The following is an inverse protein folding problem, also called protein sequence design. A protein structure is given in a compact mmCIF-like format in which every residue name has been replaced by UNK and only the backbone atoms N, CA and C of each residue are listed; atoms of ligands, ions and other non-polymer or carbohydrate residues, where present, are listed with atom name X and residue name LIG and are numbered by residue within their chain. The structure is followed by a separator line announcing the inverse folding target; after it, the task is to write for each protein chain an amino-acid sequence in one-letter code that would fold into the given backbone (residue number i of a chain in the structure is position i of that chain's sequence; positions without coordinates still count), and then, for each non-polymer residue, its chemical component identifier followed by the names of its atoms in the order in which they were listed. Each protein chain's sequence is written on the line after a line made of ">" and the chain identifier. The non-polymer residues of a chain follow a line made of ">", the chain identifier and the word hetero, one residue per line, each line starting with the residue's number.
data_IF_729595318314
#
_entry.id   IF_729595318314
#
_cell.length_a   1.000
_cell.length_b   1.000
_cell.length_c   1.000
_cell.angle_alpha   90.00
_cell.angle_beta   90.00
_cell.angle_gamma   90.00
#
_symmetry.space_group_name_H-M   'P 1'
#
loop_
_entity.id
_entity.type
_entity.pdbx_description
1 polymer ?
#
# COMPACT_ATOMS: atom_id res chain seq x y z
N UNK A 1 4.67 75.42 -30.02
CA UNK A 1 5.28 73.73 -30.39
C UNK A 1 4.57 73.15 -29.07
N UNK A 2 3.71 72.41 -29.18
CA UNK A 2 3.24 71.43 -27.98
C UNK A 2 3.59 69.99 -27.87
N UNK A 3 4.11 69.87 -27.09
CA UNK A 3 4.60 68.19 -26.97
C UNK A 3 3.47 67.25 -25.93
N UNK A 4 2.57 67.12 -26.70
CA UNK A 4 1.67 66.24 -26.41
C UNK A 4 2.38 64.56 -25.49
N UNK A 5 3.07 64.31 -24.45
CA UNK A 5 3.10 63.23 -24.01
C UNK A 5 2.11 61.89 -24.03
N UNK A 6 2.15 60.88 -24.73
CA UNK A 6 1.60 59.88 -24.46
C UNK A 6 1.64 59.20 -23.74
N UNK A 7 1.34 58.85 -22.53
CA UNK A 7 0.95 58.14 -21.37
C UNK A 7 0.80 56.62 -21.87
N UNK A 8 1.10 55.71 -22.61
CA UNK A 8 0.81 54.24 -22.80
C UNK A 8 0.40 53.19 -21.03
N UNK A 9 -0.83 53.46 -20.85
CA UNK A 9 -1.42 52.99 -19.78
C UNK A 9 -1.45 51.18 -20.01
N UNK A 10 0.01 50.38 -19.84
CA UNK A 10 -0.19 49.29 -20.34
C UNK A 10 -0.65 48.45 -18.88
N UNK A 11 -2.38 48.26 -18.85
CA UNK A 11 -2.97 47.18 -17.66
C UNK A 11 -2.14 45.88 -18.24
N UNK A 12 -1.73 45.30 -17.40
CA UNK A 12 -1.13 44.16 -17.02
C UNK A 12 -2.23 43.60 -16.47
N UNK A 13 -2.70 42.78 -17.48
CA UNK A 13 -4.21 41.84 -17.29
C UNK A 13 -3.85 40.35 -16.60
N UNK A 14 -3.30 40.31 -15.21
CA UNK A 14 -3.13 38.93 -14.63
C UNK A 14 -4.02 38.11 -14.70
N UNK A 15 -4.57 37.85 -15.66
CA UNK A 15 -5.16 36.09 -15.42
C UNK A 15 -4.52 35.44 -14.70
N UNK A 16 -5.27 35.50 -13.28
CA UNK A 16 -5.13 34.93 -12.20
C UNK A 16 -6.05 33.36 -12.90
N UNK A 17 -5.16 32.48 -13.15
CA UNK A 17 -6.26 30.93 -13.27
C UNK A 17 -6.31 30.68 -11.97
N UNK A 18 -7.56 30.71 -11.17
CA UNK A 18 -7.65 30.25 -10.05
C UNK A 18 -8.68 28.95 -10.84
N UNK A 19 -7.40 27.75 -10.31
CA UNK A 19 -7.83 26.30 -11.04
C UNK A 19 -9.51 26.20 -9.82
N UNK A 20 -10.37 26.61 -9.98
CA UNK A 20 -11.39 26.09 -8.97
C UNK A 20 -11.49 24.31 -9.11
N UNK A 21 -11.01 23.63 -8.29
CA UNK A 21 -11.06 22.54 -8.20
C UNK A 21 -12.98 22.04 -8.08
N UNK A 22 -13.61 21.46 -9.98
CA UNK A 22 -14.58 20.92 -9.35
C UNK A 22 -14.70 20.09 -8.50
N UNK A 23 -15.43 20.09 -7.48
CA UNK A 23 -15.44 19.21 -6.76
C UNK A 23 -16.52 18.14 -7.53
N UNK A 24 -16.75 16.85 -8.03
CA UNK A 24 -17.23 16.39 -8.78
C UNK A 24 -18.83 15.83 -7.82
N UNK A 25 -19.97 15.89 -8.47
CA UNK A 25 -20.73 15.92 -7.13
C UNK A 25 -20.42 14.46 -6.61
N UNK A 26 -20.05 13.62 -7.61
CA UNK A 26 -19.73 11.90 -7.11
C UNK A 26 -18.47 11.58 -6.32
N UNK A 27 -17.49 12.66 -6.47
CA UNK A 27 -16.43 12.58 -5.41
C UNK A 27 -16.50 11.72 -3.92
N UNK A 28 -16.28 10.50 -3.77
CA UNK A 28 -16.31 9.35 -2.80
C UNK A 28 -14.96 9.55 -1.96
N UNK A 29 -14.11 10.35 -2.35
CA UNK A 29 -12.40 10.13 -1.70
C UNK A 29 -11.40 10.66 -2.18
N UNK A 30 -10.41 10.36 -1.70
CA UNK A 30 -8.97 11.23 -2.55
C UNK A 30 -7.90 9.61 -2.25
N UNK A 31 -7.19 9.55 -3.29
CA UNK A 31 -6.34 8.90 -3.23
C UNK A 31 -4.50 9.38 -3.30
N UNK A 32 -3.98 9.14 -2.07
CA UNK A 32 -2.79 9.53 -1.73
C UNK A 32 -1.79 8.58 -1.80
N UNK A 33 -0.33 9.17 -2.16
CA UNK A 33 0.44 8.74 -2.25
C UNK A 33 1.93 9.27 -1.50
N UNK A 34 2.81 8.47 -1.37
CA UNK A 34 3.96 8.58 0.06
C UNK A 34 3.71 9.30 1.21
N UNK A 35 2.10 9.43 1.64
CA UNK A 35 1.84 10.00 2.88
C UNK A 35 2.35 8.87 3.57
N UNK A 36 1.90 9.19 5.26
CA UNK A 36 2.63 8.57 6.65
C UNK A 36 2.25 7.36 6.58
N UNK A 37 0.78 6.78 6.22
CA UNK A 37 -0.11 5.50 5.91
C UNK A 37 0.68 4.32 5.01
N UNK A 38 1.16 4.93 4.15
CA UNK A 38 2.32 3.90 2.59
C UNK A 38 3.14 4.20 2.97
N UNK A 39 3.97 4.85 4.07
CA UNK A 39 5.31 4.76 4.65
C UNK A 39 5.06 3.52 5.61
N UNK A 40 4.28 3.37 6.10
CA UNK A 40 4.08 2.14 7.26
C UNK A 40 3.81 1.12 6.59
N UNK A 41 2.77 1.14 5.42
CA UNK A 41 3.14 -0.09 4.73
C UNK A 41 4.34 -1.04 3.88
N UNK A 42 5.19 0.41 3.20
CA UNK A 42 5.95 0.03 2.84
C UNK A 42 7.30 -0.63 4.11
N UNK A 43 7.20 0.05 4.82
CA UNK A 43 8.02 0.08 6.03
C UNK A 43 7.42 -1.72 6.68
N UNK A 44 6.97 -2.15 6.45
CA UNK A 44 6.25 -3.41 6.69
C UNK A 44 6.73 -4.40 5.51
N UNK A 45 6.42 -4.17 5.03
CA UNK A 45 6.81 -4.83 3.68
C UNK A 45 8.44 -4.86 3.20
N UNK A 46 8.69 -4.32 3.35
CA UNK A 46 10.49 -4.15 3.78
C UNK A 46 11.14 -4.82 4.87
N UNK A 47 10.25 -4.75 6.18
CA UNK A 47 10.88 -5.81 6.95
C UNK A 47 10.99 -6.85 7.02
N UNK A 48 9.80 -7.68 6.29
CA UNK A 48 9.56 -8.95 5.68
C UNK A 48 10.72 -8.78 5.24
N UNK A 49 11.52 -8.41 4.14
CA UNK A 49 12.07 -8.61 3.17
C UNK A 49 14.03 -8.73 4.06
N UNK A 50 14.08 -8.05 4.71
CA UNK A 50 15.10 -8.17 5.87
C UNK A 50 14.51 -9.01 7.39
N UNK A 51 14.38 -9.91 7.01
CA UNK A 51 14.24 -11.18 7.89
C UNK A 51 13.93 -10.42 9.26
N UNK A 52 13.26 -9.12 9.64
CA UNK A 52 13.27 -8.44 10.88
C UNK A 52 11.79 -8.22 11.09
N UNK A 53 10.74 -8.90 11.32
CA UNK A 53 9.50 -8.60 11.84
C UNK A 53 9.47 -8.31 12.96
N UNK A 54 9.99 -8.61 14.00
CA UNK A 54 10.13 -8.22 15.63
C UNK A 54 9.23 -6.87 16.20
N UNK A 55 9.50 -5.79 15.40
CA UNK A 55 8.85 -4.87 16.07
C UNK A 55 7.17 -4.29 15.08
N UNK A 56 7.32 -5.02 13.91
CA UNK A 56 6.08 -5.11 13.11
C UNK A 56 4.51 -4.96 14.08
N UNK A 57 4.58 -6.37 14.98
CA UNK A 57 2.95 -6.11 15.75
C UNK A 57 2.67 -4.74 16.45
N UNK A 58 3.76 -4.03 16.77
CA UNK A 58 3.33 -2.74 16.91
C UNK A 58 2.38 -1.53 16.20
N UNK A 59 2.53 -2.04 15.08
CA UNK A 59 1.48 -1.21 13.84
C UNK A 59 0.14 -1.81 14.25
N UNK A 60 -0.28 -2.84 14.93
CA UNK A 60 -1.88 -2.98 14.56
C UNK A 60 -2.71 -2.86 15.98
N UNK A 61 -3.66 -3.17 15.74
CA UNK A 61 -4.63 -2.73 17.17
C UNK A 61 -4.28 -3.83 18.33
N UNK A 62 -5.40 -3.84 19.14
CA UNK A 62 -4.66 -5.12 20.00
C UNK A 62 -5.98 -6.07 19.51
N UNK A 63 -7.23 -6.31 18.61
CA UNK A 63 -7.95 -6.54 18.33
C UNK A 63 -7.88 -7.27 16.97
N UNK A 64 -6.51 -7.05 16.29
CA UNK A 64 -6.54 -6.76 14.50
C UNK A 64 -7.07 -7.92 13.69
N UNK A 65 -7.47 -7.80 12.88
CA UNK A 65 -7.11 -9.71 12.05
C UNK A 65 -6.47 -9.55 10.97
N UNK A 66 -5.59 -10.19 10.66
CA UNK A 66 -4.98 -10.62 9.41
C UNK A 66 -5.47 -12.17 8.53
N UNK A 67 -6.38 -11.73 6.89
CA UNK A 67 -6.25 -12.49 6.11
C UNK A 67 -5.36 -12.30 5.16
N UNK A 68 -5.49 -14.06 4.83
CA UNK A 68 -4.35 -14.46 3.80
C UNK A 68 -5.07 -15.36 3.05
N UNK A 69 -5.35 -15.01 1.46
CA UNK A 69 -6.15 -16.00 1.08
C UNK A 69 -7.42 -16.41 1.64
N UNK A 70 -8.34 -15.22 2.07
CA UNK A 70 -9.85 -15.32 3.02
C UNK A 70 -9.44 -16.14 4.06
N UNK A 71 -8.02 -16.52 4.36
CA UNK A 71 -8.38 -17.55 5.90
C UNK A 71 -7.75 -16.47 6.69
N UNK A 72 -8.77 -16.14 8.11
CA UNK A 72 -8.47 -15.45 9.28
C UNK A 72 -7.34 -15.89 10.44
N UNK A 73 -6.69 -15.30 10.98
CA UNK A 73 -5.81 -15.17 11.53
C UNK A 73 -5.48 -14.34 12.46
N UNK A 74 -4.72 -14.33 13.61
CA UNK A 74 -3.74 -12.99 14.31
C UNK A 74 -2.74 -11.93 13.32
N UNK A 75 -2.23 -11.07 13.78
CA UNK A 75 -1.10 -10.61 12.81
C UNK A 75 -0.33 -11.30 12.94
N UNK A 76 0.25 -11.63 14.43
CA UNK A 76 1.65 -12.54 14.76
C UNK A 76 1.73 -13.63 13.98
N UNK A 77 0.57 -14.58 13.76
CA UNK A 77 0.03 -16.02 13.26
C UNK A 77 0.59 -15.83 11.42
N UNK A 78 0.31 -14.71 11.43
CA UNK A 78 0.49 -14.12 9.66
C UNK A 78 1.93 -14.12 9.15
N UNK A 79 2.53 -13.24 10.15
CA UNK A 79 4.18 -12.89 9.99
C UNK A 79 5.02 -14.13 10.59
N UNK A 80 4.66 -15.09 11.16
CA UNK A 80 5.39 -16.14 11.76
C UNK A 80 5.17 -17.10 10.41
N UNK A 81 3.70 -17.34 9.82
CA UNK A 81 3.37 -17.78 8.82
C UNK A 81 4.40 -17.51 7.37
N UNK A 82 4.47 -16.74 6.89
CA UNK A 82 5.35 -15.36 6.00
C UNK A 82 6.67 -15.80 5.94
N UNK A 83 7.80 -15.77 7.26
CA UNK A 83 8.93 -16.37 7.58
C UNK A 83 8.89 -17.42 7.44
N UNK A 84 8.59 -17.98 7.76
CA UNK A 84 8.41 -19.97 8.07
C UNK A 84 8.64 -19.97 6.39
N UNK A 85 7.26 -19.41 5.87
CA UNK A 85 7.54 -19.48 4.20
C UNK A 85 8.51 -19.50 3.33
N UNK A 86 9.03 -18.08 3.76
CA UNK A 86 10.26 -17.32 3.03
C UNK A 86 11.29 -18.19 3.26
N UNK A 87 11.70 -19.19 4.51
CA UNK A 87 12.64 -20.03 4.58
C UNK A 87 12.99 -21.22 3.38
N UNK A 88 11.78 -21.47 2.84
CA UNK A 88 12.10 -22.20 1.13
C UNK A 88 12.30 -21.32 0.27
N UNK A 89 12.63 -20.38 0.46
CA UNK A 89 13.21 -19.49 -1.12
C UNK A 89 14.41 -18.85 -0.78
N UNK A 90 15.35 -18.59 -1.86
CA UNK A 90 16.16 -17.84 -1.44
C UNK A 90 15.95 -16.58 -2.69
N UNK A 91 16.74 -15.27 -2.69
CA UNK A 91 16.66 -13.80 -3.34
C UNK A 91 15.49 -13.56 -3.38
N UNK A 92 14.71 -13.59 -2.34
CA UNK A 92 13.16 -12.64 -2.12
C UNK A 92 13.42 -11.34 -2.45
N UNK A 93 12.27 -10.95 -3.41
CA UNK A 93 12.09 -9.59 -3.41
C UNK A 93 10.97 -8.81 -4.17
N UNK A 94 10.37 -8.35 -3.84
CA UNK A 94 8.96 -7.73 -4.41
C UNK A 94 9.47 -6.37 -5.61
N UNK A 95 9.06 -6.58 -6.44
CA UNK A 95 9.16 -5.83 -7.95
C UNK A 95 7.70 -5.24 -8.47
N UNK A 96 7.75 -4.19 -9.23
CA UNK A 96 6.73 -3.47 -9.63
C UNK A 96 5.86 -2.72 -8.53
N UNK A 97 6.52 -2.54 -7.33
CA UNK A 97 5.91 -2.20 -6.35
C UNK A 97 5.56 -0.87 -6.56
N UNK A 98 3.41 -0.75 -6.01
CA UNK A 98 3.15 0.49 -6.20
C UNK A 98 2.19 0.64 -4.80
N UNK A 99 2.04 2.02 -4.22
CA UNK A 99 1.42 1.81 -2.69
C UNK A 99 0.66 2.80 -2.48
N UNK A 100 -0.76 3.10 -1.98
CA UNK A 100 -1.76 4.01 -2.11
C UNK A 100 -2.31 3.96 -0.71
N UNK A 101 -2.73 5.33 -0.60
CA UNK A 101 -3.79 5.08 0.86
C UNK A 101 -4.95 5.83 -0.05
N UNK A 102 -6.28 5.04 0.16
CA UNK A 102 -7.42 5.33 -0.11
C UNK A 102 -8.28 6.03 1.33
N UNK A 103 -8.43 7.41 1.42
CA UNK A 103 -9.37 7.68 1.91
C UNK A 103 -10.75 8.33 1.59
N UNK A 104 -11.66 7.25 2.06
CA UNK A 104 -13.34 7.45 1.69
C UNK A 104 -13.80 8.36 2.46
N UNK A 105 -14.65 9.24 1.42
CA UNK A 105 -15.53 10.39 2.12
C UNK A 105 -16.51 9.66 3.10
N UNK A 106 -16.91 10.70 3.98
CA UNK A 106 -18.00 10.46 5.42
C UNK A 106 -19.25 9.97 4.63
N UNK A 107 -19.76 8.97 4.38
CA UNK A 107 -21.35 8.75 3.78
C UNK A 107 -21.97 7.76 4.39
N UNK A 108 -23.31 7.94 3.85
CA UNK A 108 -24.27 6.61 5.01
C UNK A 108 -23.77 5.22 5.04
N UNK A 109 -23.02 4.96 4.33
CA UNK A 109 -22.39 3.60 4.01
C UNK A 109 -20.88 3.27 4.92
N UNK A 110 -20.25 4.00 4.98
CA UNK A 110 -18.98 4.23 5.44
C UNK A 110 -17.89 5.44 6.10
N UNK A 111 -18.21 5.67 7.19
CA UNK A 111 -17.78 6.62 8.28
C UNK A 111 -16.19 6.80 7.86
N UNK A 112 -15.84 7.57 6.45
CA UNK A 112 -14.61 7.97 6.43
C UNK A 112 -13.50 7.13 6.63
N UNK A 113 -13.70 5.49 5.84
CA UNK A 113 -12.52 4.42 6.06
C UNK A 113 -11.55 4.61 5.28
N UNK A 114 -10.30 4.43 6.18
CA UNK A 114 -9.32 4.71 5.69
C UNK A 114 -8.74 3.30 5.36
N UNK A 115 -8.12 2.96 4.18
CA UNK A 115 -7.26 2.10 3.65
C UNK A 115 -6.12 2.20 2.62
N UNK A 116 -4.82 1.82 3.07
CA UNK A 116 -3.94 1.32 1.98
C UNK A 116 -3.18 0.51 1.64
N UNK A 117 -3.93 0.34 0.50
CA UNK A 117 -3.09 -0.52 -0.52
C UNK A 117 -1.68 -0.91 -1.42
N UNK A 118 -1.42 -1.79 -1.40
CA UNK A 118 -0.12 -2.07 -2.38
C UNK A 118 -0.31 -3.32 -3.39
N UNK A 119 0.80 -2.82 -4.40
CA UNK A 119 0.68 -4.06 -5.58
C UNK A 119 2.12 -3.92 -5.74
N UNK A 120 2.28 -5.70 -6.29
CA UNK A 120 3.12 -6.06 -5.68
C UNK A 120 4.14 -7.09 -6.86
N UNK A 121 4.80 -8.03 -7.18
CA UNK A 121 5.19 -8.83 -7.83
C UNK A 121 6.44 -9.44 -6.84
N UNK A 122 5.69 -10.60 -5.83
CA UNK A 122 6.65 -11.45 -5.07
C UNK A 122 7.52 -12.49 -5.77
N UNK A 123 8.69 -12.18 -5.48
CA UNK A 123 9.43 -12.79 -6.33
C UNK A 123 11.02 -14.06 -5.45
N UNK A 124 11.21 -15.37 -5.95
CA UNK A 124 11.60 -15.67 -4.89
C UNK A 124 12.52 -17.50 -5.62
N UNK A 125 13.51 -17.76 -5.32
CA UNK A 125 14.10 -18.98 -6.29
C UNK A 125 13.75 -19.89 -5.06
N UNK A 126 13.14 -21.14 -5.42
CA UNK A 126 12.73 -21.97 -4.69
C UNK A 126 14.48 -22.76 -4.12
N UNK A 127 14.41 -22.96 -3.00
CA UNK A 127 15.82 -23.60 -2.16
C UNK A 127 15.37 -25.49 -2.48
N UNK A 128 14.68 -25.94 -3.03
CA UNK A 128 14.32 -27.52 -3.19
C UNK A 128 14.26 -27.61 -4.66
N UNK A 129 13.71 -26.88 -5.67
CA UNK A 129 13.50 -27.05 -6.83
C UNK A 129 14.47 -26.25 -8.29
N UNK A 130 15.12 -25.28 -7.27
CA UNK A 130 16.19 -24.22 -8.00
C UNK A 130 14.96 -23.16 -9.08
N UNK A 131 13.49 -23.27 -8.76
CA UNK A 131 12.64 -22.58 -9.79
C UNK A 131 12.42 -21.27 -9.24
N UNK A 132 12.46 -20.03 -10.15
CA UNK A 132 11.93 -18.57 -9.79
C UNK A 132 10.64 -18.95 -10.10
N UNK A 133 10.58 -18.34 -8.71
CA UNK A 133 8.51 -18.38 -8.11
C UNK A 133 8.25 -17.06 -7.90
N UNK A 134 7.04 -16.25 -9.48
CA UNK A 134 6.57 -14.99 -9.29
C UNK A 134 5.33 -15.16 -8.90
N UNK A 135 4.72 -13.96 -8.29
CA UNK A 135 3.76 -13.78 -7.88
C UNK A 135 3.26 -12.95 -8.01
N UNK A 136 1.89 -12.10 -8.45
CA UNK A 136 1.25 -11.16 -8.30
C UNK A 136 0.71 -11.08 -6.85
N UNK A 137 0.80 -9.89 -6.38
CA UNK A 137 0.22 -9.88 -4.63
C UNK A 137 -0.34 -8.24 -5.04
N UNK A 138 -1.60 -8.56 -4.60
CA UNK A 138 -2.17 -7.61 -3.47
C UNK A 138 -2.62 -7.52 -1.84
N UNK A 139 -2.07 -6.27 -0.96
CA UNK A 139 -2.29 -6.75 0.08
C UNK A 139 -3.25 -5.19 0.65
N UNK A 140 -3.59 -5.09 1.83
CA UNK A 140 -4.22 -3.84 2.47
C UNK A 140 -4.42 -3.68 3.54
N UNK A 141 -4.07 -2.45 4.31
CA UNK A 141 -4.25 -2.25 5.61
C UNK A 141 -5.76 -1.53 5.63
N UNK A 142 -6.54 -1.65 6.80
CA UNK A 142 -7.36 -1.04 6.80
C UNK A 142 -7.12 -0.33 8.25
N UNK A 143 -7.03 1.11 8.69
CA UNK A 143 -6.73 2.05 9.63
C UNK A 143 -8.20 2.00 10.34
N UNK A 144 -7.80 2.09 12.01
CA UNK A 144 -8.57 2.98 12.74
C UNK A 144 -7.55 3.75 14.09
N UNK A 145 -7.77 4.85 13.32
CA UNK A 145 -6.91 5.58 14.02
C UNK A 145 -5.41 6.06 13.06
N UNK A 146 -4.48 5.60 13.94
CA UNK A 146 -3.11 5.46 13.83
C UNK A 146 -2.65 3.22 13.68
N UNK A 147 -3.58 2.82 13.99
CA UNK A 147 -3.02 1.65 14.03
C UNK A 147 -4.41 0.81 13.03
N UNK A 148 -3.78 -0.38 12.71
CA UNK A 148 -3.88 -1.09 11.84
C UNK A 148 -4.64 -1.96 12.47
N UNK A 149 -6.43 -2.23 11.91
CA UNK A 149 -6.72 -2.81 12.15
C UNK A 149 -7.36 -4.12 11.75
N UNK A 150 -6.96 -4.47 10.22
CA UNK A 150 -7.25 -5.74 9.32
C UNK A 150 -5.89 -5.32 8.45
N UNK A 151 -5.50 -6.63 8.03
CA UNK A 151 -4.46 -7.03 6.96
C UNK A 151 -5.04 -7.74 6.66
N UNK A 152 -4.89 -7.66 5.16
CA UNK A 152 -5.20 -8.45 4.34
C UNK A 152 -4.30 -9.09 3.08
N UNK A 153 -4.04 -9.80 2.88
CA UNK A 153 -2.93 -10.43 1.57
C UNK A 153 -3.77 -11.08 0.39
N UNK A 154 -3.80 -11.06 -0.86
CA UNK A 154 -4.49 -12.23 -1.88
C UNK A 154 -3.26 -11.96 -2.82
N UNK A 155 -3.28 -13.70 -3.40
CA UNK A 155 -2.01 -13.93 -4.26
C UNK A 155 -2.00 -15.44 -4.33
N UNK A 156 -1.77 -15.94 -5.97
CA UNK A 156 -1.72 -17.37 -6.04
C UNK A 156 -0.48 -18.04 -5.07
N UNK A 157 -1.30 -19.14 -4.51
CA UNK A 157 -0.39 -20.00 -3.52
C UNK A 157 -0.13 -21.27 -4.00
N UNK A 158 -0.68 -21.87 -5.49
CA UNK A 158 -0.63 -22.86 -6.11
C UNK A 158 0.98 -22.67 -5.85
N UNK A 159 1.60 -22.20 -6.94
CA UNK A 159 2.91 -22.11 -7.82
C UNK A 159 3.71 -22.02 -6.24
N UNK A 160 3.73 -21.09 -5.54
CA UNK A 160 3.83 -20.76 -4.31
C UNK A 160 4.55 -22.17 -3.72
N UNK A 161 3.10 -22.54 -3.47
CA UNK A 161 3.08 -23.95 -1.77
C UNK A 161 3.86 -25.23 -3.37
N UNK A 162 3.66 -25.59 -4.37
CA UNK A 162 4.59 -26.46 -5.04
C UNK A 162 5.94 -26.61 -5.03
N UNK A 163 6.25 -25.37 -4.68
CA UNK A 163 7.72 -25.19 -5.04
C UNK A 163 8.52 -24.94 -3.51
N UNK A 164 8.00 -25.08 -2.45
CA UNK A 164 7.80 -24.77 -0.58
C UNK A 164 9.14 -25.83 -0.47
N UNK A 165 8.64 -27.17 -1.60
CA UNK A 165 9.51 -28.56 -0.46
C UNK A 165 8.86 -29.10 0.62
N UNK A 166 8.76 -30.37 0.06
CA UNK A 166 8.48 -31.06 1.20
C UNK A 166 9.57 -31.50 2.92
N UNK A 167 9.09 -30.63 3.65
CA UNK A 167 9.16 -31.15 5.17
C UNK A 167 9.11 -32.12 5.11
N UNK A 168 10.54 -32.59 4.98
CA UNK A 168 10.27 -34.42 5.80
C UNK A 168 10.44 -34.14 7.09
#
# INVERSE_FOLDING_TARGET
>A
MKNTFYILFLSLFILSCSTTETKSENHRGIIEQNDAKSSVMDTFNNAYLADDMTDQVSIFTENAVARVNGQEMSPTQMMEAFMSGKESYDEVKNISTTTATHIYDDNENGKGAIYTSTWFTWEGTSVSTGVVVSNPVHAYFRWEGDKVSLVSYIFDSANYVANMGTSE
#
